data_IF_598781203904
#
_entry.id   IF_598781203904
#
_cell.length_a   1.000
_cell.length_b   1.000
_cell.length_c   1.000
_cell.angle_alpha   90.00
_cell.angle_beta   90.00
_cell.angle_gamma   90.00
#
_symmetry.space_group_name_H-M   'P 1'
#
loop_
_entity.id
_entity.type
_entity.pdbx_description
1 polymer ?
#
# COMPACT_ATOMS: atom_id res chain seq x y z
N UNK A 1 -4.75 -3.32 14.25
CA UNK A 1 -6.07 -2.59 13.97
C UNK A 1 -6.51 -3.35 12.81
N UNK A 2 -7.81 -3.31 12.47
CA UNK A 2 -8.16 -3.95 11.21
C UNK A 2 -8.98 -3.17 10.12
N UNK A 3 -8.56 -3.12 9.04
CA UNK A 3 -9.92 -1.93 8.10
C UNK A 3 -11.16 -2.68 8.41
N UNK A 4 -11.85 -1.74 8.81
CA UNK A 4 -13.48 -1.77 8.60
C UNK A 4 -14.30 -2.33 7.70
N UNK A 5 -14.01 -2.65 6.23
CA UNK A 5 -14.73 -3.11 5.10
C UNK A 5 -14.48 -4.75 5.15
N UNK A 6 -13.11 -5.02 5.72
CA UNK A 6 -12.68 -6.25 6.03
C UNK A 6 -13.38 -7.24 7.31
N UNK A 7 -13.52 -6.31 8.87
CA UNK A 7 -14.02 -6.94 9.69
C UNK A 7 -15.44 -7.09 9.99
N UNK A 8 -16.34 -7.66 10.54
CA UNK A 8 -17.69 -7.55 10.66
C UNK A 8 -18.34 -7.22 11.78
N UNK A 9 -17.05 -7.29 12.79
CA UNK A 9 -17.39 -6.59 14.37
C UNK A 9 -17.60 -4.76 14.10
N UNK A 10 -16.35 -4.95 13.14
CA UNK A 10 -16.06 -2.76 12.97
C UNK A 10 -16.94 -2.73 12.12
N UNK A 11 -17.45 -3.13 11.45
CA UNK A 11 -18.71 -2.98 10.60
C UNK A 11 -19.94 -2.98 11.30
N UNK A 12 -19.82 -3.93 12.44
CA UNK A 12 -21.31 -3.34 12.96
C UNK A 12 -20.92 -2.60 14.31
N UNK A 13 -20.10 -2.15 15.03
CA UNK A 13 -19.85 -1.16 15.82
C UNK A 13 -19.76 0.07 15.32
N UNK A 14 -19.58 0.22 14.03
CA UNK A 14 -19.94 1.66 13.19
C UNK A 14 -21.03 2.09 12.81
N UNK A 15 -22.03 0.60 13.50
CA UNK A 15 -23.45 1.84 13.42
C UNK A 15 -24.18 1.89 14.60
N UNK A 16 -23.23 1.59 15.78
CA UNK A 16 -23.16 1.89 17.44
C UNK A 16 -22.95 3.42 17.62
N UNK A 17 -23.97 4.30 18.30
CA UNK A 17 -23.60 5.50 18.63
C UNK A 17 -21.86 5.98 19.07
N UNK A 18 -21.42 4.90 19.64
CA UNK A 18 -20.07 5.08 19.91
C UNK A 18 -19.31 4.72 18.54
N UNK A 19 -19.36 4.08 17.41
CA UNK A 19 -19.06 3.88 16.10
C UNK A 19 -18.85 5.02 15.13
N UNK A 20 -19.51 6.32 15.56
CA UNK A 20 -20.10 7.62 14.69
C UNK A 20 -19.19 8.02 14.43
N UNK A 21 -18.06 8.75 13.35
CA UNK A 21 -17.51 10.00 12.77
C UNK A 21 -17.41 10.94 13.60
N UNK A 22 -17.24 10.78 14.75
CA UNK A 22 -17.73 12.56 15.65
C UNK A 22 -16.55 12.52 16.16
N UNK A 23 -15.43 13.02 15.58
CA UNK A 23 -14.16 13.80 16.67
C UNK A 23 -14.09 15.07 15.99
N UNK A 24 -13.75 15.44 17.06
CA UNK A 24 -13.55 17.06 16.94
C UNK A 24 -11.85 17.12 15.62
N UNK A 25 -11.28 16.56 15.49
CA UNK A 25 -9.85 16.28 14.63
C UNK A 25 -10.71 15.56 13.48
N UNK A 26 -10.08 15.77 12.10
CA UNK A 26 -11.05 14.80 11.06
C UNK A 26 -9.69 13.38 10.48
N UNK A 27 -8.47 13.63 10.95
CA UNK A 27 -7.93 12.22 10.83
C UNK A 27 -8.67 11.25 11.90
N UNK A 28 -9.15 11.96 13.10
CA UNK A 28 -9.59 11.15 14.34
C UNK A 28 -10.97 10.57 13.80
N UNK A 29 -11.66 11.70 13.07
CA UNK A 29 -13.31 11.14 13.06
C UNK A 29 -12.94 9.92 11.77
N UNK A 30 -11.65 9.41 11.03
CA UNK A 30 -11.99 8.43 10.12
C UNK A 30 -11.10 7.63 10.47
N UNK A 31 -10.36 7.46 11.57
CA UNK A 31 -9.46 6.21 11.73
C UNK A 31 -9.52 5.85 13.01
N UNK A 32 -10.17 6.25 14.31
CA UNK A 32 -10.59 6.00 15.50
C UNK A 32 -11.33 4.79 15.60
N UNK A 33 -10.94 3.66 15.76
CA UNK A 33 -11.90 2.34 15.69
C UNK A 33 -11.01 1.47 17.12
N UNK A 34 -11.75 0.49 17.69
CA UNK A 34 -11.41 -0.03 18.28
C UNK A 34 -10.64 -1.54 18.21
N UNK A 35 -9.25 -1.76 18.66
CA UNK A 35 -9.18 -3.43 18.35
C UNK A 35 -9.73 -4.36 18.05
N UNK A 36 -9.48 -5.20 17.97
CA UNK A 36 -10.40 -6.17 17.52
C UNK A 36 -9.76 -7.73 17.44
N UNK A 37 -8.38 -7.68 18.35
CA UNK A 37 -7.78 -8.57 19.49
C UNK A 37 -6.48 -7.73 19.32
N UNK A 38 -5.76 -8.53 20.68
CA UNK A 38 -4.52 -8.12 21.27
C UNK A 38 -3.28 -7.81 19.95
N UNK A 39 -2.20 -6.48 20.51
CA UNK A 39 -1.47 -6.41 19.17
C UNK A 39 -0.83 -7.32 19.82
N UNK A 40 0.05 -8.15 18.34
CA UNK A 40 0.56 -9.30 18.21
C UNK A 40 0.33 -10.79 17.87
N UNK A 41 -1.59 -11.06 18.38
CA UNK A 41 -1.93 -12.17 18.12
C UNK A 41 -2.53 -12.14 17.20
N UNK A 42 -2.47 -11.37 15.90
CA UNK A 42 -3.36 -11.80 14.99
C UNK A 42 -3.33 -10.35 13.92
N UNK A 43 -3.37 -10.95 12.46
CA UNK A 43 -2.96 -10.04 11.81
C UNK A 43 -4.38 -9.60 10.87
N UNK A 44 -4.03 -8.42 10.46
CA UNK A 44 -5.23 -8.08 9.53
C UNK A 44 -4.88 -6.81 8.81
N UNK A 45 -5.38 -6.55 7.42
CA UNK A 45 -5.00 -5.46 6.74
C UNK A 45 -5.94 -4.04 7.38
N UNK A 46 -5.07 -3.26 7.55
CA UNK A 46 -5.75 -1.78 8.25
C UNK A 46 -4.82 -0.56 8.24
N UNK A 47 -5.62 0.62 8.81
CA UNK A 47 -4.80 1.82 8.50
C UNK A 47 -3.73 2.09 9.56
N UNK A 48 -3.29 1.28 9.74
CA UNK A 48 -2.07 1.56 10.66
C UNK A 48 -0.98 2.25 10.32
N UNK A 49 -1.05 2.62 8.73
CA UNK A 49 0.13 3.15 8.26
C UNK A 49 -0.48 4.34 8.06
N UNK A 50 -1.41 4.85 8.46
CA UNK A 50 -2.12 6.42 8.77
C UNK A 50 -1.58 6.84 10.03
N UNK A 51 -1.63 5.84 11.11
CA UNK A 51 -1.31 5.64 12.21
C UNK A 51 0.52 6.08 12.79
N UNK A 52 0.95 5.44 12.08
CA UNK A 52 2.48 5.00 11.85
C UNK A 52 2.49 6.76 11.31
N UNK A 53 2.09 7.27 10.31
CA UNK A 53 1.88 8.51 9.42
C UNK A 53 2.25 9.62 11.13
N UNK A 54 1.21 9.69 11.45
CA UNK A 54 0.74 10.72 12.54
C UNK A 54 1.63 10.44 13.53
N UNK A 55 2.25 9.18 13.90
CA UNK A 55 3.50 9.46 14.70
C UNK A 55 4.54 9.99 14.68
N UNK A 56 5.40 9.94 13.22
CA UNK A 56 5.83 10.45 12.15
C UNK A 56 6.05 12.32 12.73
N UNK A 57 4.56 12.52 12.30
CA UNK A 57 4.40 13.98 12.65
C UNK A 57 4.72 14.24 14.00
N UNK A 58 4.08 13.80 14.65
CA UNK A 58 4.08 14.05 16.25
C UNK A 58 6.19 13.31 16.66
N UNK A 59 6.40 12.75 16.44
CA UNK A 59 7.71 12.44 17.15
C UNK A 59 8.57 13.61 16.04
N UNK A 60 8.72 14.13 15.15
CA UNK A 60 9.22 15.30 14.39
C UNK A 60 8.50 17.04 15.20
N UNK A 61 8.09 16.96 15.92
CA UNK A 61 7.49 18.25 16.91
C UNK A 61 6.28 18.65 16.18
N UNK A 62 5.64 17.62 15.18
CA UNK A 62 4.64 18.22 14.77
C UNK A 62 4.34 18.67 13.23
N UNK A 63 5.34 18.49 12.83
CA UNK A 63 5.88 18.58 10.98
C UNK A 63 5.08 17.76 10.71
N UNK A 64 3.92 18.26 9.87
CA UNK A 64 2.87 17.63 8.74
C UNK A 64 3.79 16.89 7.55
N UNK A 65 3.14 15.47 7.57
CA UNK A 65 3.89 14.58 7.11
C UNK A 65 4.18 15.02 5.80
N UNK A 66 3.45 15.56 4.76
CA UNK A 66 3.78 16.36 3.60
C UNK A 66 5.05 16.98 3.77
N UNK A 67 5.39 17.57 4.39
CA UNK A 67 6.40 18.41 4.94
C UNK A 67 7.94 17.68 5.30
N UNK A 68 7.60 16.16 5.97
CA UNK A 68 8.25 15.44 6.87
C UNK A 68 8.97 14.94 5.24
N UNK A 69 8.45 14.45 4.33
CA UNK A 69 8.77 13.55 3.53
C UNK A 69 9.46 14.32 2.39
N UNK A 70 9.56 15.29 2.03
CA UNK A 70 10.26 16.48 1.55
C UNK A 70 10.73 15.61 -0.33
N UNK A 71 9.60 14.72 -0.93
CA UNK A 71 9.44 14.05 -2.16
C UNK A 71 8.83 14.81 -3.32
N UNK A 72 9.32 14.44 -4.47
CA UNK A 72 8.12 14.65 -5.37
C UNK A 72 6.78 14.25 -5.42
N UNK A 73 6.67 13.04 -4.91
CA UNK A 73 5.19 12.20 -4.67
C UNK A 73 4.28 13.65 -3.31
N UNK A 74 2.96 13.56 -3.26
CA UNK A 74 2.62 14.44 -2.31
C UNK A 74 1.12 13.76 -1.89
N UNK A 75 0.93 13.93 -0.96
CA UNK A 75 -0.57 13.84 0.11
C UNK A 75 -1.42 14.96 -0.54
N UNK A 76 -1.09 16.16 -1.22
CA UNK A 76 -1.79 17.41 -1.30
C UNK A 76 -2.02 17.35 -3.05
N UNK A 77 -2.51 16.76 -3.37
CA UNK A 77 -3.01 16.72 -4.86
C UNK A 77 -3.51 18.62 -5.58
N UNK A 78 -4.12 19.10 -4.09
CA UNK A 78 -4.46 20.34 -5.26
C UNK A 78 -3.30 20.85 -4.50
N UNK A 79 -2.34 21.31 -4.14
CA UNK A 79 -1.10 21.75 -4.12
C UNK A 79 -0.06 21.43 -4.84
N UNK A 80 -0.04 20.83 -5.78
CA UNK A 80 0.89 19.91 -6.99
C UNK A 80 0.24 20.39 -7.99
N UNK A 81 0.02 21.79 -8.75
CA UNK A 81 -0.18 21.37 -9.99
C UNK A 81 -0.31 20.90 -11.47
N UNK A 82 1.27 20.68 -11.12
CA UNK A 82 1.77 19.99 -12.58
C UNK A 82 1.56 18.39 -12.18
N UNK A 83 1.40 17.60 -10.86
CA UNK A 83 0.90 16.64 -10.75
C UNK A 83 -0.62 16.39 -11.53
N UNK A 84 -1.65 17.46 -10.29
CA UNK A 84 -2.88 17.72 -11.02
C UNK A 84 -2.90 17.48 -12.36
N UNK A 85 -2.27 18.19 -13.13
CA UNK A 85 -1.98 18.30 -14.53
C UNK A 85 -1.93 17.06 -15.59
N UNK A 86 -1.32 16.10 -15.03
CA UNK A 86 -0.14 14.67 -15.36
C UNK A 86 -1.35 13.33 -14.95
N UNK A 87 -2.13 14.03 -13.94
CA UNK A 87 -2.55 13.03 -13.24
C UNK A 87 -3.40 11.75 -14.39
N UNK A 88 -3.34 10.33 -13.74
CA UNK A 88 -4.27 9.23 -14.99
C UNK A 88 -5.51 9.33 -14.12
N UNK A 89 -6.90 9.21 -15.04
CA UNK A 89 -8.03 8.71 -14.17
C UNK A 89 -8.50 7.68 -13.91
N UNK A 90 -9.10 6.84 -13.60
CA UNK A 90 -9.03 5.39 -12.88
C UNK A 90 -10.36 4.89 -14.22
N UNK A 91 -9.87 3.40 -14.88
CA UNK A 91 -10.84 3.39 -15.12
C UNK A 91 -11.02 1.93 -14.43
N UNK A 92 -12.24 1.87 -15.13
CA UNK A 92 -13.10 0.41 -14.50
C UNK A 92 -13.84 -0.59 -16.08
N UNK A 93 -12.98 -2.28 -15.93
CA UNK A 93 -13.37 -2.92 -16.59
C UNK A 93 -14.67 -3.12 -16.06
N UNK A 94 -15.90 -3.37 -16.80
CA UNK A 94 -17.51 -4.09 -16.83
C UNK A 94 -17.09 -5.27 -17.14
N UNK A 95 -17.24 -6.36 -16.01
CA UNK A 95 -17.28 -8.01 -16.41
C UNK A 95 -17.60 -8.66 -17.34
N UNK A 96 -19.33 -7.89 -17.52
CA UNK A 96 -19.72 -9.25 -18.38
C UNK A 96 -19.44 -8.62 -20.21
N UNK A 97 -18.55 -7.59 -20.74
CA UNK A 97 -18.43 -7.04 -21.32
C UNK A 97 -16.98 -6.85 -21.92
N UNK A 98 -16.52 -6.73 -20.78
CA UNK A 98 -14.70 -6.40 -21.37
C UNK A 98 -14.35 -5.15 -21.41
N UNK A 99 -15.23 -3.85 -21.24
CA UNK A 99 -14.91 -2.70 -22.31
C UNK A 99 -14.46 -1.87 -20.68
N UNK A 100 -13.74 -1.15 -21.09
CA UNK A 100 -12.95 0.04 -20.50
C UNK A 100 -13.57 1.40 -20.54
N UNK A 101 -14.04 1.62 -19.13
CA UNK A 101 -15.41 2.63 -19.04
C UNK A 101 -14.53 3.71 -17.92
N UNK A 102 -14.68 4.98 -18.10
CA UNK A 102 -14.10 5.91 -17.02
C UNK A 102 -14.76 5.56 -15.79
N UNK A 103 -14.02 5.87 -14.10
CA UNK A 103 -14.34 4.87 -13.20
C UNK A 103 -15.29 6.23 -12.67
N UNK A 104 -16.73 6.39 -12.11
CA UNK A 104 -17.16 7.16 -12.48
C UNK A 104 -17.68 7.45 -10.37
N UNK A 105 -17.29 6.79 -9.80
CA UNK A 105 -17.50 6.85 -8.29
C UNK A 105 -16.20 7.23 -8.01
N UNK A 106 -16.06 8.52 -7.01
CA UNK A 106 -14.76 8.97 -6.42
C UNK A 106 -14.66 8.60 -5.18
N UNK A 107 -13.17 7.22 -5.14
CA UNK A 107 -12.65 6.63 -4.13
C UNK A 107 -12.71 7.60 -2.87
N UNK A 108 -13.04 7.13 -1.66
CA UNK A 108 -12.84 7.81 -0.36
C UNK A 108 -11.26 8.10 -0.05
N UNK A 109 -10.70 7.05 -0.81
CA UNK A 109 -9.55 7.20 -0.50
C UNK A 109 -8.71 7.88 -1.66
N UNK A 110 -9.35 8.76 -2.62
CA UNK A 110 -8.16 9.44 -3.42
C UNK A 110 -9.20 10.78 -3.54
N UNK A 111 -9.42 11.66 -2.18
CA UNK A 111 -10.11 12.70 -2.45
C UNK A 111 -9.32 13.93 -3.01
N UNK A 112 -9.37 14.34 -3.86
CA UNK A 112 -9.46 16.07 -4.58
C UNK A 112 -8.31 16.75 -3.65
N UNK A 113 -8.70 16.77 -2.60
CA UNK A 113 -8.48 17.48 -1.23
C UNK A 113 -8.42 17.01 -0.29
N UNK A 114 -7.76 16.87 0.62
CA UNK A 114 -7.36 15.64 1.89
C UNK A 114 -7.11 17.23 3.20
N UNK A 115 -7.69 17.20 4.07
CA UNK A 115 -7.33 18.10 5.41
C UNK A 115 -5.81 17.37 6.29
N UNK A 116 -6.01 15.97 6.21
CA UNK A 116 -4.46 15.50 6.90
C UNK A 116 -3.94 14.71 5.47
N UNK A 117 -2.72 14.24 5.82
CA UNK A 117 -1.40 13.26 5.07
C UNK A 117 -2.37 11.98 5.64
N UNK A 118 -2.87 11.37 4.85
CA UNK A 118 -3.19 9.37 4.64
C UNK A 118 -1.68 8.75 4.28
N UNK A 119 -1.27 8.36 5.08
CA UNK A 119 0.24 7.34 4.88
C UNK A 119 -0.34 5.93 4.37
N UNK A 120 -1.71 5.54 4.79
CA UNK A 120 -1.39 4.20 3.75
C UNK A 120 -2.13 4.27 2.02
N UNK A 121 -2.74 5.45 1.96
CA UNK A 121 -3.53 5.55 0.67
C UNK A 121 -3.39 6.71 0.05
N UNK A 122 -2.87 7.93 0.51
CA UNK A 122 -3.01 8.98 0.55
C UNK A 122 -1.88 9.98 -0.58
N UNK A 123 -1.18 9.29 -1.16
CA UNK A 123 0.40 9.42 -2.24
C UNK A 123 0.03 9.88 -3.72
N UNK A 124 -0.05 11.11 -4.19
CA UNK A 124 0.12 11.17 -5.45
C UNK A 124 1.67 11.12 -6.28
N UNK A 125 1.90 11.00 -7.17
CA UNK A 125 3.06 10.79 -7.75
C UNK A 125 3.40 10.05 -9.06
N UNK A 126 4.39 10.07 -9.70
CA UNK A 126 4.65 9.40 -10.93
C UNK A 126 5.35 8.09 -10.98
N UNK A 127 5.56 7.08 -11.58
CA UNK A 127 5.97 5.91 -12.06
C UNK A 127 7.32 6.14 -11.03
N UNK A 128 8.61 6.72 -12.20
CA UNK A 128 10.00 7.39 -12.07
C UNK A 128 9.96 7.84 -10.66
N UNK A 129 9.49 8.65 -10.04
CA UNK A 129 9.79 9.21 -8.56
C UNK A 129 9.11 7.62 -7.69
N UNK A 130 8.41 6.97 -8.00
CA UNK A 130 7.93 6.20 -6.86
C UNK A 130 9.28 4.63 -7.72
N UNK A 131 9.54 4.73 -8.10
CA UNK A 131 10.62 3.67 -8.81
C UNK A 131 12.28 4.20 -8.35
N UNK A 132 12.30 5.16 -7.82
CA UNK A 132 13.73 5.97 -6.88
C UNK A 132 14.06 5.43 -5.57
N UNK A 133 12.63 5.10 -4.98
CA UNK A 133 12.53 4.89 -3.51
C UNK A 133 12.94 3.50 -3.82
N UNK A 134 12.36 2.61 -4.38
CA UNK A 134 12.25 1.46 -4.24
C UNK A 134 14.05 0.88 -4.99
N UNK A 135 14.61 1.59 -5.76
CA UNK A 135 15.95 1.82 -6.12
C UNK A 135 17.15 2.00 -4.85
N UNK A 136 16.40 3.49 -4.48
CA UNK A 136 17.15 3.30 -3.34
C UNK A 136 17.19 2.28 -2.43
N UNK A 137 16.59 1.63 -1.88
CA UNK A 137 16.08 0.83 -0.62
C UNK A 137 17.14 -0.90 -1.38
N UNK A 138 17.15 -0.55 -3.27
CA UNK A 138 17.29 -2.22 -3.03
C UNK A 138 19.16 -2.01 -3.55
N UNK A 139 19.81 -0.50 -4.14
CA UNK A 139 20.85 -0.48 -3.67
C UNK A 139 21.62 -0.13 -2.43
N UNK A 140 20.56 -0.29 -0.98
CA UNK A 140 21.43 0.14 -0.42
C UNK A 140 22.13 1.60 0.31
N UNK A 141 21.81 2.93 -0.89
CA UNK A 141 22.98 3.80 -1.10
C UNK A 141 22.49 4.57 0.01
N UNK A 142 21.79 4.44 1.06
CA UNK A 142 22.43 5.57 2.26
C UNK A 142 21.22 6.15 2.64
N UNK A 143 20.58 7.14 0.87
CA UNK A 143 19.93 8.01 0.94
C UNK A 143 18.66 8.49 1.60
N UNK A 144 17.93 7.27 1.78
CA UNK A 144 16.54 7.13 3.20
C UNK A 144 16.82 6.62 4.04
N UNK A 145 18.04 5.70 4.11
CA UNK A 145 17.65 4.31 5.48
C UNK A 145 19.25 4.12 5.66
N UNK A 146 19.64 4.09 6.88
CA UNK A 146 20.68 3.43 7.31
C UNK A 146 20.84 2.04 7.28
N UNK A 147 21.74 1.56 6.15
CA UNK A 147 21.96 0.07 5.86
C UNK A 147 21.13 -1.22 7.01
N UNK A 148 21.67 -0.83 7.91
CA UNK A 148 20.76 -1.53 9.47
C UNK A 148 19.66 -2.03 9.34
N UNK A 149 18.96 -0.84 8.82
CA UNK A 149 17.59 -0.56 8.61
C UNK A 149 16.67 -1.09 7.41
N UNK A 150 17.32 -0.86 6.62
CA UNK A 150 16.99 -1.53 5.05
C UNK A 150 16.95 -3.48 5.45
N UNK A 151 18.56 -3.44 5.93
CA UNK A 151 18.25 -4.90 6.26
C UNK A 151 17.09 -5.45 7.27
N UNK A 152 16.88 -4.87 8.40
CA UNK A 152 15.69 -5.20 9.04
C UNK A 152 14.08 -5.00 8.41
N UNK A 153 13.66 -4.48 7.07
CA UNK A 153 12.81 -4.24 6.10
C UNK A 153 12.95 -5.57 5.61
N UNK A 154 13.60 -6.67 5.86
CA UNK A 154 13.45 -7.61 4.63
C UNK A 154 13.57 -8.99 5.88
N UNK A 155 13.61 -8.93 7.31
CA UNK A 155 13.17 -9.80 8.21
C UNK A 155 11.94 -10.24 8.61
N UNK A 156 11.64 -11.42 9.22
CA UNK A 156 10.35 -11.39 9.59
C UNK A 156 10.18 -10.96 10.73
N UNK A 157 8.85 -10.09 10.56
CA UNK A 157 8.41 -9.11 11.95
C UNK A 157 6.62 -9.61 12.83
N UNK A 158 6.23 -10.86 12.19
CA UNK A 158 5.07 -11.53 12.78
C UNK A 158 5.57 -12.35 13.71
N UNK A 159 4.59 -12.55 14.74
CA UNK A 159 4.50 -13.65 16.14
C UNK A 159 4.04 -15.03 15.03
N UNK A 160 4.15 -16.01 16.07
CA UNK A 160 3.80 -16.87 15.02
C UNK A 160 2.16 -16.97 14.91
N UNK A 161 1.63 -16.41 15.67
CA UNK A 161 0.16 -16.37 15.86
C UNK A 161 -0.23 -15.44 14.88
N UNK A 162 0.17 -14.09 14.81
CA UNK A 162 -0.20 -13.23 13.52
C UNK A 162 0.06 -13.57 12.00
N UNK A 163 1.29 -14.33 12.17
CA UNK A 163 1.82 -15.29 10.90
C UNK A 163 0.48 -16.55 10.56
N UNK A 164 0.27 -16.93 11.45
CA UNK A 164 -0.99 -18.24 11.08
C UNK A 164 -2.34 -17.50 10.56
N UNK A 165 -2.90 -16.57 10.95
CA UNK A 165 -4.14 -16.00 11.17
C UNK A 165 -3.87 -14.86 9.45
N UNK A 166 -2.64 -14.60 9.22
CA UNK A 166 -2.46 -13.56 7.87
C UNK A 166 -2.60 -14.89 6.91
N UNK A 167 -2.16 -16.13 6.78
CA UNK A 167 -2.13 -17.33 5.89
C UNK A 167 -3.12 -17.52 5.50
N UNK A 168 -4.14 -17.83 6.65
CA UNK A 168 -5.55 -18.02 6.60
C UNK A 168 -6.60 -16.77 5.53
N UNK A 169 -6.23 -15.74 6.33
CA UNK A 169 -7.02 -14.29 5.26
C UNK A 169 -6.28 -14.40 3.88
N UNK A 170 -5.34 -14.73 3.55
CA UNK A 170 -4.71 -14.80 2.41
C UNK A 170 -5.15 -15.95 1.49
N UNK A 171 -5.21 -16.95 2.17
CA UNK A 171 -5.50 -18.07 1.32
C UNK A 171 -7.18 -18.17 0.94
N UNK A 172 -7.82 -17.47 1.82
CA UNK A 172 -9.61 -17.20 1.75
C UNK A 172 -9.32 -15.79 0.34
N UNK A 173 -8.59 -15.00 0.42
CA UNK A 173 -8.84 -13.88 -0.37
C UNK A 173 -8.22 -13.92 -1.68
N UNK A 174 -6.74 -14.37 -2.23
CA UNK A 174 -6.09 -15.31 -3.36
C UNK A 174 -6.26 -16.15 -3.55
N UNK A 175 -6.93 -17.46 -2.53
CA UNK A 175 -6.77 -19.00 -3.00
C UNK A 175 -5.62 -20.05 -2.77
N UNK A 176 -5.41 -20.93 -3.02
CA UNK A 176 -4.14 -21.87 -2.74
C UNK A 176 -2.77 -21.19 -3.41
N UNK A 177 -2.68 -20.08 -3.75
CA UNK A 177 -1.53 -19.37 -4.20
C UNK A 177 -0.55 -19.24 -3.44
N UNK A 178 0.95 -20.14 -3.69
CA UNK A 178 1.81 -20.64 -2.74
C UNK A 178 2.91 -19.35 -2.39
N UNK A 179 1.90 -17.92 -1.73
CA UNK A 179 3.06 -17.37 -1.18
C UNK A 179 3.62 -17.77 0.07
N UNK A 180 5.28 -17.73 -0.06
CA UNK A 180 5.94 -17.88 1.31
C UNK A 180 5.78 -16.50 2.13
N UNK A 181 4.71 -16.61 2.80
CA UNK A 181 4.38 -14.90 3.71
C UNK A 181 5.69 -14.96 4.57
N UNK A 182 6.83 -14.24 4.20
CA UNK A 182 7.94 -13.84 4.95
C UNK A 182 7.86 -12.59 5.74
N UNK A 183 7.01 -11.78 6.31
CA UNK A 183 6.61 -10.02 6.36
C UNK A 183 7.51 -9.61 7.03
N UNK A 184 8.58 -8.42 6.53
CA UNK A 184 8.46 -7.40 7.45
C UNK A 184 7.35 -6.42 6.65
N UNK A 185 8.06 -5.09 6.08
CA UNK A 185 6.98 -3.77 5.33
C UNK A 185 6.59 -4.20 4.18
N UNK A 186 6.44 -5.41 3.78
CA UNK A 186 5.77 -6.05 3.09
C UNK A 186 5.64 -6.73 2.20
N UNK A 187 5.45 -7.53 1.14
CA UNK A 187 4.91 -8.67 0.17
C UNK A 187 5.92 -9.47 0.36
N UNK A 188 5.86 -10.73 -0.43
CA UNK A 188 6.93 -11.43 -0.85
C UNK A 188 6.63 -12.06 -1.80
N UNK A 189 7.39 -12.63 -3.16
CA UNK A 189 6.64 -13.41 -4.41
C UNK A 189 8.00 -14.05 -4.59
N UNK A 190 9.63 -13.74 -4.19
CA UNK A 190 10.26 -14.90 -3.99
C UNK A 190 10.96 -14.93 -2.47
N UNK A 191 11.78 -15.84 -2.36
CA UNK A 191 12.33 -15.96 -0.86
C UNK A 191 13.29 -14.50 -1.06
N UNK A 192 13.16 -13.50 0.30
CA UNK A 192 14.21 -12.49 0.74
C UNK A 192 13.46 -11.61 -0.40
N UNK A 193 12.60 -11.61 -1.34
CA UNK A 193 11.89 -10.17 -2.03
C UNK A 193 11.26 -9.20 -0.66
N UNK A 194 10.78 -8.27 -0.85
CA UNK A 194 9.57 -7.52 -0.43
C UNK A 194 8.79 -6.96 -1.88
N UNK A 195 7.66 -7.10 -1.64
CA UNK A 195 6.43 -6.52 -2.69
C UNK A 195 5.11 -5.98 -1.78
N UNK A 196 4.37 -5.31 -3.00
CA UNK A 196 3.28 -4.92 -1.89
C UNK A 196 2.40 -4.15 -3.55
N UNK A 197 0.61 -4.06 -3.01
CA UNK A 197 0.14 -3.26 -4.35
C UNK A 197 -0.75 -2.36 -3.64
N UNK A 198 -1.30 -1.60 -4.51
CA UNK A 198 -2.14 -0.43 -4.53
C UNK A 198 -3.68 -0.71 -4.88
N UNK A 199 -4.46 -0.08 -4.72
CA UNK A 199 -6.25 -0.63 -5.13
C UNK A 199 -5.99 -0.77 -6.62
N UNK A 200 -5.66 0.26 -7.62
CA UNK A 200 -6.11 0.39 -9.07
C UNK A 200 -5.15 -0.34 -10.01
N UNK A 201 -4.35 -1.97 -9.67
CA UNK A 201 -3.39 -2.63 -9.95
C UNK A 201 -2.27 -2.09 -10.34
N UNK A 202 -1.90 -1.43 -9.03
CA UNK A 202 -0.07 -0.99 -8.99
C UNK A 202 0.43 -2.21 -8.33
N UNK A 203 1.30 -2.40 -8.71
CA UNK A 203 2.36 -3.37 -7.91
C UNK A 203 3.91 -3.87 -7.71
N UNK A 204 4.45 -3.13 -6.72
CA UNK A 204 5.77 -3.04 -6.65
C UNK A 204 6.63 -4.03 -5.72
N UNK A 205 7.90 -4.51 -6.76
CA UNK A 205 8.80 -5.26 -5.78
C UNK A 205 10.25 -4.98 -5.59
N UNK A 206 10.92 -5.24 -5.01
CA UNK A 206 12.54 -5.68 -4.47
C UNK A 206 13.02 -6.87 -4.00
N UNK A 207 13.45 -7.22 -5.45
CA UNK A 207 14.29 -8.41 -4.82
C UNK A 207 15.88 -8.29 -5.08
N UNK A 208 16.60 -7.98 -3.78
CA UNK A 208 18.36 -8.34 -3.51
C UNK A 208 19.00 -9.54 -4.05
N UNK A 209 18.27 -10.16 -4.15
CA UNK A 209 19.30 -11.81 -4.57
C UNK A 209 19.45 -11.74 -6.12
N UNK A 210 18.36 -11.66 -6.76
CA UNK A 210 18.21 -11.10 -8.20
C UNK A 210 19.22 -9.60 -8.88
N UNK A 211 18.98 -8.66 -7.48
CA UNK A 211 19.48 -7.01 -8.03
C UNK A 211 18.29 -6.20 -8.58
N UNK A 212 16.73 -7.34 -8.39
CA UNK A 212 15.64 -6.32 -9.36
C UNK A 212 14.51 -5.78 -8.66
N UNK A 213 14.41 -4.48 -8.63
CA UNK A 213 13.39 -3.57 -8.24
C UNK A 213 12.63 -2.99 -9.29
N UNK A 214 11.08 -3.68 -9.24
CA UNK A 214 10.04 -3.35 -10.10
C UNK A 214 8.46 -2.46 -9.76
N UNK A 215 8.18 -2.33 -10.64
CA UNK A 215 6.63 -1.25 -10.38
C UNK A 215 6.11 -1.65 -11.46
N UNK A 216 5.12 -2.13 -11.69
CA UNK A 216 4.02 -2.39 -12.61
C UNK A 216 3.00 -1.29 -12.05
N UNK A 217 2.58 -0.23 -12.97
CA UNK A 217 1.54 0.39 -12.52
C UNK A 217 0.60 0.86 -13.62
N UNK A 218 -0.27 0.39 -13.15
CA UNK A 218 -1.85 0.57 -14.35
C UNK A 218 -3.08 1.46 -13.32
N UNK A 219 -3.51 2.16 -13.71
CA UNK A 219 -5.11 2.88 -12.73
C UNK A 219 -5.98 2.34 -13.30
N UNK A 220 -6.54 0.55 -13.12
CA UNK A 220 -7.69 0.05 -13.94
C UNK A 220 -8.34 -0.77 -12.48
N UNK A 221 -9.59 -1.13 -13.13
CA UNK A 221 -10.34 -1.50 -11.40
C UNK A 221 -11.68 -2.64 -12.37
N UNK A 222 -11.95 -3.54 -11.69
CA UNK A 222 -11.54 -4.26 -10.00
C UNK A 222 -9.89 -4.28 -9.54
N UNK A 223 -9.77 -4.51 -8.31
CA UNK A 223 -8.45 -4.73 -7.83
C UNK A 223 -8.51 -6.00 -7.90
N UNK A 224 -7.16 -6.82 -8.66
CA UNK A 224 -6.98 -7.94 -9.37
C UNK A 224 -7.72 -8.29 -10.62
N UNK A 225 -8.03 -7.46 -11.46
CA UNK A 225 -8.11 -7.42 -12.71
C UNK A 225 -7.08 -8.61 -13.69
N UNK A 226 -7.88 -9.60 -13.88
CA UNK A 226 -7.08 -10.64 -14.70
C UNK A 226 -5.94 -10.30 -15.97
N UNK A 227 -6.56 -9.49 -16.75
CA UNK A 227 -5.87 -8.93 -18.05
C UNK A 227 -4.36 -8.19 -17.30
N UNK A 228 -4.97 -7.80 -16.32
CA UNK A 228 -3.88 -6.80 -15.37
C UNK A 228 -2.82 -7.60 -14.97
N UNK A 229 -3.14 -8.56 -13.97
CA UNK A 229 -2.67 -9.39 -13.56
C UNK A 229 -1.90 -10.63 -14.90
N UNK A 230 -1.70 -11.03 -15.66
CA UNK A 230 -1.35 -12.05 -16.53
C UNK A 230 -0.58 -11.05 -17.25
N UNK A 231 -0.20 -9.62 -17.52
CA UNK A 231 0.33 -8.56 -18.12
C UNK A 231 1.54 -8.13 -17.17
N UNK A 232 1.19 -7.97 -15.64
CA UNK A 232 2.16 -7.89 -14.78
C UNK A 232 2.88 -9.34 -14.26
N UNK A 233 2.73 -10.35 -14.76
CA UNK A 233 3.33 -11.73 -14.84
C UNK A 233 4.27 -11.98 -16.15
N UNK A 234 3.71 -11.59 -17.17
CA UNK A 234 4.66 -11.70 -18.25
C UNK A 234 5.73 -10.41 -18.60
N UNK A 235 5.03 -9.21 -17.98
CA UNK A 235 6.42 -8.34 -17.46
C UNK A 235 7.44 -8.60 -16.70
N UNK A 236 6.93 -9.07 -15.15
CA UNK A 236 7.62 -9.92 -14.52
C UNK A 236 9.07 -10.97 -15.27
N UNK A 237 8.45 -11.86 -15.69
CA UNK A 237 9.50 -12.52 -16.84
C UNK A 237 10.65 -12.24 -17.50
N UNK A 238 9.94 -10.89 -18.34
CA UNK A 238 10.13 -10.57 -18.87
C UNK A 238 11.76 -10.05 -18.58
N UNK A 239 11.63 -8.88 -17.18
CA UNK A 239 12.39 -8.10 -16.69
C UNK A 239 13.76 -8.88 -15.68
N UNK A 240 12.98 -9.92 -15.05
CA UNK A 240 14.11 -11.27 -14.97
C UNK A 240 15.09 -11.51 -15.78
N UNK A 241 14.62 -12.23 -16.92
CA UNK A 241 15.50 -12.96 -18.13
C UNK A 241 16.04 -11.73 -19.05
N UNK A 242 15.79 -10.03 -18.34
CA UNK A 242 16.70 -9.29 -19.10
C UNK A 242 17.86 -9.10 -17.89
N UNK A 243 17.30 -8.92 -17.01
CA UNK A 243 18.08 -8.81 -15.38
C UNK A 243 19.22 -9.79 -15.61
N UNK A 244 19.24 -10.93 -15.92
CA UNK A 244 20.02 -12.39 -15.99
C UNK A 244 20.99 -12.28 -17.05
N UNK A 245 20.70 -11.49 -17.97
CA UNK A 245 21.61 -11.24 -19.27
C UNK A 245 22.67 -10.45 -19.25
N UNK A 246 22.14 -9.11 -18.16
CA UNK A 246 23.46 -7.96 -17.67
C UNK A 246 24.85 -8.77 -16.85
#
# INVERSE_FOLDING_TARGET
>A
MANELMDPLLSAWRKTPEGRRVHGDAFMSEYVMPLVYEPGESWMYSVSIDWAGKLVEHANGGVALETYMQQDITFHLEKKALVKQRRIEMTSRVPESGLLIPQSWSPYFAPERVNHASGGSGLWGSAPEFLKVLTSILRDDGKLLASGIVMEMFKSQLSPASKNSCIVILKFTHGNAAFEFTWGLGGKRKKGSLAWGGYPNLFWWIDPEAGVAGLYASHLLPTDDKESTDLLDEFEKDLYKQAQAL
#
